data_IF_702759195255
#
_entry.id   IF_702759195255
#
_cell.length_a   1.000
_cell.length_b   1.000
_cell.length_c   1.000
_cell.angle_alpha   90.00
_cell.angle_beta   90.00
_cell.angle_gamma   90.00
#
_symmetry.space_group_name_H-M   'P 1'
#
loop_
_entity.id
_entity.type
_entity.pdbx_description
1 polymer ?
#
# COMPACT_ATOMS: atom_id res chain seq x y z
N UNK A 1 -38.32 48.81 71.29
CA UNK A 1 -37.23 47.53 71.18
C UNK A 1 -37.54 47.51 69.38
N UNK A 2 -36.68 47.63 68.52
CA UNK A 2 -37.04 47.78 67.09
C UNK A 2 -37.34 46.19 66.16
N UNK A 3 -38.24 46.29 65.41
CA UNK A 3 -38.62 45.13 65.08
C UNK A 3 -37.79 44.94 63.38
N UNK A 4 -37.44 45.94 63.12
CA UNK A 4 -37.12 45.82 61.64
C UNK A 4 -35.52 44.98 61.65
N UNK A 5 -35.07 44.93 63.17
CA UNK A 5 -33.59 44.21 62.69
C UNK A 5 -33.80 42.88 62.70
N UNK A 6 -34.92 42.24 63.35
CA UNK A 6 -35.01 40.75 62.98
C UNK A 6 -35.35 40.19 61.34
N UNK A 7 -36.15 41.14 60.80
CA UNK A 7 -36.26 40.94 59.53
C UNK A 7 -35.29 40.64 58.16
N UNK A 8 -34.22 41.75 58.51
CA UNK A 8 -33.17 41.68 57.96
C UNK A 8 -32.15 40.48 57.73
N UNK A 9 -31.68 39.85 59.29
CA UNK A 9 -31.32 38.88 59.11
C UNK A 9 -32.32 37.53 58.55
N UNK A 10 -33.03 37.35 58.81
CA UNK A 10 -33.84 36.11 57.87
C UNK A 10 -34.03 36.17 56.49
N UNK A 11 -33.71 37.59 56.04
CA UNK A 11 -33.70 37.41 54.24
C UNK A 11 -32.00 37.55 53.51
N UNK A 12 -31.25 37.68 54.92
CA UNK A 12 -29.87 37.33 54.50
C UNK A 12 -29.46 35.83 54.48
N UNK A 13 -29.94 35.19 55.44
CA UNK A 13 -29.95 33.87 55.93
C UNK A 13 -30.40 33.00 54.55
N UNK A 14 -32.00 33.09 54.08
CA UNK A 14 -32.17 32.78 52.80
C UNK A 14 -31.90 33.10 51.25
N UNK A 15 -30.75 34.30 51.52
CA UNK A 15 -29.85 34.57 50.29
C UNK A 15 -28.84 33.65 50.16
N UNK A 16 -28.10 33.39 51.02
CA UNK A 16 -26.94 32.71 51.25
C UNK A 16 -27.67 31.01 50.98
N UNK A 17 -28.57 30.57 51.76
CA UNK A 17 -29.40 29.28 51.17
C UNK A 17 -29.41 28.98 49.71
N UNK A 18 -30.02 30.28 49.34
CA UNK A 18 -30.20 30.31 47.62
C UNK A 18 -29.00 30.26 46.43
N UNK A 19 -27.84 30.64 47.17
CA UNK A 19 -26.18 30.99 46.56
C UNK A 19 -25.66 29.48 47.11
N UNK A 20 -25.96 28.63 47.92
CA UNK A 20 -25.36 27.33 48.01
C UNK A 20 -26.17 26.04 46.92
N UNK A 21 -27.31 26.11 46.76
CA UNK A 21 -28.23 25.55 46.06
C UNK A 21 -27.77 25.86 44.74
N UNK A 22 -27.34 26.83 44.59
CA UNK A 22 -27.32 27.37 43.32
C UNK A 22 -25.86 26.90 42.27
N UNK A 23 -24.96 27.25 43.38
CA UNK A 23 -23.96 26.39 43.30
C UNK A 23 -23.59 25.23 43.18
N UNK A 24 -24.22 24.42 44.15
CA UNK A 24 -24.47 22.45 44.09
C UNK A 24 -24.86 22.33 42.42
N UNK A 25 -25.91 23.14 42.40
CA UNK A 25 -26.67 22.65 40.69
C UNK A 25 -26.03 23.08 39.18
N UNK A 26 -24.79 23.89 39.33
CA UNK A 26 -23.75 24.34 38.68
C UNK A 26 -22.61 23.46 38.63
N UNK A 27 -22.40 22.87 40.02
CA UNK A 27 -21.26 21.85 40.36
C UNK A 27 -21.36 20.50 39.94
N UNK A 28 -23.03 20.22 40.03
CA UNK A 28 -23.45 18.76 39.64
C UNK A 28 -23.61 19.25 37.91
N UNK A 29 -24.14 20.14 37.69
CA UNK A 29 -24.29 20.35 35.36
C UNK A 29 -22.83 19.76 35.14
N UNK A 30 -21.73 20.37 35.70
CA UNK A 30 -19.95 20.52 35.23
C UNK A 30 -19.75 19.05 35.01
N UNK A 31 -19.98 18.14 35.88
CA UNK A 31 -19.63 16.92 36.25
C UNK A 31 -20.55 15.33 35.23
N UNK A 32 -22.06 16.01 34.82
CA UNK A 32 -22.70 15.29 34.20
C UNK A 32 -22.14 15.32 32.38
N UNK A 33 -21.57 16.79 32.45
CA UNK A 33 -21.24 17.16 30.88
C UNK A 33 -19.96 16.33 30.39
N UNK A 34 -18.75 16.43 30.99
CA UNK A 34 -17.64 15.53 31.33
C UNK A 34 -17.68 14.22 30.52
N UNK A 35 -18.69 13.69 32.15
CA UNK A 35 -19.13 12.31 32.19
C UNK A 35 -19.57 11.59 30.83
N UNK A 36 -21.02 12.50 30.05
CA UNK A 36 -20.83 11.87 28.87
C UNK A 36 -20.55 12.26 27.62
N UNK A 37 -19.68 13.20 27.60
CA UNK A 37 -18.76 13.76 26.36
C UNK A 37 -17.57 12.36 25.95
N UNK A 38 -16.67 12.22 27.16
CA UNK A 38 -16.24 10.69 27.34
C UNK A 38 -16.63 9.37 26.56
N UNK A 39 -17.81 9.23 27.15
CA UNK A 39 -18.84 7.92 26.62
C UNK A 39 -18.96 7.68 25.13
N UNK A 40 -19.36 9.44 24.86
CA UNK A 40 -19.65 9.68 23.07
C UNK A 40 -18.34 9.33 22.21
N UNK A 41 -17.08 10.02 22.72
CA UNK A 41 -15.64 10.13 22.31
C UNK A 41 -15.31 8.64 22.65
N UNK A 42 -15.81 7.83 23.39
CA UNK A 42 -14.61 6.09 23.26
C UNK A 42 -15.33 5.58 22.31
N UNK A 43 -17.00 5.38 22.17
CA UNK A 43 -17.66 4.68 21.26
C UNK A 43 -17.56 4.82 20.17
N UNK A 44 -17.47 6.27 19.86
CA UNK A 44 -16.72 6.14 18.17
C UNK A 44 -15.73 6.05 17.74
N UNK A 45 -14.71 6.11 18.59
CA UNK A 45 -13.42 5.87 18.48
C UNK A 45 -13.10 4.38 18.36
N UNK A 46 -13.80 3.40 19.22
CA UNK A 46 -13.87 1.75 19.20
C UNK A 46 -14.96 1.51 18.63
N UNK A 47 -15.48 1.79 17.91
CA UNK A 47 -16.70 1.61 16.30
C UNK A 47 -15.76 1.88 15.57
N UNK A 48 -14.97 2.78 14.81
CA UNK A 48 -14.31 3.37 14.32
C UNK A 48 -12.89 2.13 14.17
N UNK A 49 -12.23 2.26 15.17
CA UNK A 49 -11.25 0.99 15.49
C UNK A 49 -11.28 -0.72 15.26
N UNK A 50 -12.81 -0.70 15.20
CA UNK A 50 -13.19 -2.05 14.70
C UNK A 50 -13.40 -2.20 13.33
N UNK A 51 -13.72 -1.36 12.31
CA UNK A 51 -14.27 -1.02 11.36
C UNK A 51 -12.98 -1.05 10.94
N UNK A 52 -12.01 0.10 10.70
CA UNK A 52 -11.08 0.06 9.81
C UNK A 52 -9.97 -1.23 10.50
N UNK A 53 -9.85 -1.42 11.31
CA UNK A 53 -9.03 -2.78 11.62
C UNK A 53 -9.28 -4.09 11.15
N UNK A 54 -10.77 -4.61 10.94
CA UNK A 54 -11.28 -5.68 9.96
C UNK A 54 -10.78 -5.57 8.42
N UNK A 55 -11.29 -3.92 7.96
CA UNK A 55 -10.48 -3.91 6.37
C UNK A 55 -9.32 -3.93 5.93
N UNK A 56 -8.38 -2.98 6.77
CA UNK A 56 -6.98 -3.69 6.92
C UNK A 56 -6.40 -4.68 7.23
N UNK A 57 -6.92 -5.38 7.78
CA UNK A 57 -6.46 -6.96 8.07
C UNK A 57 -7.01 -8.11 7.31
N UNK A 58 -8.08 -7.22 6.58
CA UNK A 58 -8.57 -8.59 5.07
C UNK A 58 -7.84 -7.85 4.15
N UNK A 59 -7.92 -6.80 3.91
CA UNK A 59 -6.50 -6.39 3.07
C UNK A 59 -5.35 -6.84 3.03
N UNK A 60 -4.79 -6.73 4.04
CA UNK A 60 -2.88 -7.77 4.30
C UNK A 60 -3.47 -9.22 3.95
N UNK A 61 -4.14 -9.41 4.22
CA UNK A 61 -4.67 -11.40 3.92
C UNK A 61 -4.89 -11.15 2.54
N UNK A 62 -5.62 -10.36 1.51
CA UNK A 62 -5.27 -10.24 0.18
C UNK A 62 -4.06 -9.98 -0.30
N UNK A 63 -3.61 -9.02 0.22
CA UNK A 63 -2.03 -8.65 -0.03
C UNK A 63 -1.09 -10.03 -0.22
N UNK A 64 -1.29 -11.01 1.78
CA UNK A 64 -0.30 -11.60 1.56
C UNK A 64 -0.95 -13.01 0.97
N UNK A 65 -1.93 -13.57 0.54
CA UNK A 65 -2.67 -14.52 -0.39
C UNK A 65 -1.68 -14.01 -1.99
N UNK A 66 -2.59 -13.44 -2.29
CA UNK A 66 -2.12 -12.82 -3.83
C UNK A 66 -0.06 -12.94 -3.93
N UNK A 67 0.45 -12.49 -2.93
CA UNK A 67 2.05 -12.57 -2.63
C UNK A 67 2.33 -14.09 -2.78
N UNK A 68 1.56 -14.99 -1.71
CA UNK A 68 2.00 -16.19 -2.28
C UNK A 68 1.17 -17.37 -3.29
N UNK A 69 0.52 -17.11 -3.90
CA UNK A 69 -0.20 -17.21 -5.31
C UNK A 69 1.17 -16.33 -6.13
N UNK A 70 1.24 -15.67 -6.68
CA UNK A 70 2.68 -15.45 -7.40
C UNK A 70 3.85 -15.86 -7.09
N UNK A 71 4.13 -16.22 -6.06
CA UNK A 71 5.67 -17.04 -5.54
C UNK A 71 5.47 -18.34 -5.98
N UNK A 72 4.18 -18.98 -5.68
CA UNK A 72 3.90 -20.66 -6.05
C UNK A 72 3.99 -20.81 -7.45
N UNK A 73 3.67 -19.98 -8.32
CA UNK A 73 3.27 -19.85 -10.09
C UNK A 73 4.72 -19.07 -10.52
N UNK A 74 6.27 -18.73 -9.65
CA UNK A 74 7.55 -18.80 -10.26
C UNK A 74 7.24 -17.31 -10.87
N UNK A 75 6.96 -16.39 -10.42
CA UNK A 75 6.31 -14.91 -11.07
C UNK A 75 7.19 -14.16 -10.00
N UNK A 76 8.42 -14.70 -9.70
CA UNK A 76 9.36 -13.87 -9.10
C UNK A 76 9.05 -12.15 -9.83
N UNK A 77 8.57 -10.96 -9.86
CA UNK A 77 8.44 -9.71 -10.39
C UNK A 77 7.21 -8.93 -10.70
N UNK A 78 6.17 -10.01 -10.17
CA UNK A 78 4.91 -8.91 -9.90
C UNK A 78 4.57 -8.13 -8.73
N UNK A 79 5.57 -7.09 -9.53
CA UNK A 79 4.41 -5.62 -8.27
C UNK A 79 2.99 -5.89 -8.83
N UNK A 80 2.26 -6.31 -7.83
CA UNK A 80 0.16 -6.20 -7.94
C UNK A 80 0.35 -4.98 -8.66
N UNK A 81 -0.27 -5.03 -9.76
CA UNK A 81 -0.87 -3.95 -10.48
C UNK A 81 -0.15 -2.96 -11.95
N UNK A 82 0.88 -3.45 -12.32
CA UNK A 82 1.70 -3.05 -12.99
C UNK A 82 3.00 -3.85 -13.87
N UNK A 83 2.97 -4.69 -13.50
CA UNK A 83 4.21 -5.70 -14.19
C UNK A 83 3.50 -6.26 -15.60
N UNK A 84 4.31 -6.66 -16.47
CA UNK A 84 3.78 -7.05 -17.58
C UNK A 84 4.66 -8.62 -17.55
N UNK A 85 3.85 -9.67 -18.14
CA UNK A 85 3.82 -10.79 -18.02
C UNK A 85 4.81 -11.16 -19.09
N UNK A 86 5.70 -12.15 -18.92
CA UNK A 86 6.80 -12.51 -19.96
C UNK A 86 5.79 -13.25 -21.66
N UNK A 87 4.67 -13.98 -21.20
CA UNK A 87 3.49 -13.78 -22.26
C UNK A 87 3.06 -12.88 -23.19
N UNK A 88 2.64 -11.94 -22.37
CA UNK A 88 2.10 -10.59 -22.78
C UNK A 88 2.98 -9.87 -23.53
N UNK A 89 4.30 -9.66 -23.06
CA UNK A 89 5.62 -9.18 -23.48
C UNK A 89 5.58 -9.87 -24.90
N UNK A 90 5.99 -11.22 -24.99
CA UNK A 90 6.15 -11.87 -26.93
C UNK A 90 4.90 -11.55 -27.38
N UNK A 91 3.74 -11.27 -27.10
CA UNK A 91 2.48 -11.51 -27.35
C UNK A 91 2.72 -9.80 -27.94
N UNK A 92 3.00 -8.47 -27.41
CA UNK A 92 3.09 -7.37 -27.98
C UNK A 92 4.63 -6.93 -28.93
N UNK A 93 5.16 -7.86 -28.94
CA UNK A 93 6.11 -7.69 -29.56
C UNK A 93 6.03 -8.58 -30.69
N UNK A 94 5.20 -9.36 -30.99
CA UNK A 94 4.86 -10.36 -32.26
C UNK A 94 5.76 -11.71 -32.41
N UNK A 95 6.34 -11.90 -31.20
CA UNK A 95 7.50 -12.92 -30.85
C UNK A 95 7.20 -14.09 -30.74
N UNK A 96 7.38 -15.65 -31.12
CA UNK A 96 7.46 -16.83 -30.32
C UNK A 96 7.54 -17.19 -28.89
N UNK A 97 7.24 -17.46 -28.28
CA UNK A 97 7.43 -17.87 -26.79
C UNK A 97 9.07 -18.43 -27.26
N UNK A 98 9.82 -18.65 -26.01
CA UNK A 98 11.09 -18.80 -26.52
C UNK A 98 10.59 -20.75 -26.48
N UNK A 99 10.72 -21.33 -27.63
CA UNK A 99 11.00 -22.39 -27.77
C UNK A 99 12.17 -22.51 -27.80
N UNK A 100 12.46 -23.48 -26.59
CA UNK A 100 13.78 -24.39 -26.57
C UNK A 100 15.46 -23.46 -26.04
N UNK A 101 15.02 -22.20 -24.98
CA UNK A 101 15.74 -21.55 -24.76
C UNK A 101 16.64 -20.62 -25.29
N UNK A 102 16.30 -20.47 -26.72
CA UNK A 102 16.85 -19.41 -27.43
C UNK A 102 15.71 -18.41 -28.17
N UNK A 103 15.72 -17.18 -27.28
CA UNK A 103 14.68 -16.47 -27.46
C UNK A 103 15.34 -15.26 -28.82
N UNK A 104 14.82 -14.81 -29.69
CA UNK A 104 15.47 -14.25 -30.86
C UNK A 104 15.56 -12.88 -30.77
N UNK A 105 16.74 -12.67 -30.07
CA UNK A 105 16.88 -11.64 -29.82
C UNK A 105 16.96 -10.08 -30.96
N UNK A 106 17.09 -11.07 -31.86
CA UNK A 106 17.15 -9.77 -33.30
C UNK A 106 15.87 -9.48 -34.26
N UNK A 107 15.22 -10.59 -33.92
CA UNK A 107 13.78 -10.01 -34.02
C UNK A 107 12.90 -9.63 -32.76
N UNK A 108 13.52 -9.85 -31.81
CA UNK A 108 13.08 -8.81 -30.76
C UNK A 108 12.81 -6.91 -31.06
N UNK A 109 14.49 -6.69 -31.61
CA UNK A 109 14.77 -5.39 -31.74
C UNK A 109 14.49 -5.29 -33.01
N UNK A 110 14.42 -5.74 -33.80
CA UNK A 110 13.82 -5.21 -35.32
C UNK A 110 11.93 -5.31 -34.85
N UNK A 111 11.36 -5.50 -34.22
CA UNK A 111 10.12 -5.44 -34.39
C UNK A 111 9.84 -4.24 -32.97
N UNK A 112 10.53 -4.22 -31.97
CA UNK A 112 10.06 -3.29 -30.80
C UNK A 112 11.14 -1.86 -32.22
N UNK A 113 11.83 -1.64 -32.92
CA UNK A 113 12.43 -0.59 -33.94
C UNK A 113 10.93 -0.11 -34.45
N UNK A 114 10.51 -0.79 -35.19
CA UNK A 114 9.06 -0.86 -36.61
C UNK A 114 8.09 -0.42 -35.31
N UNK A 115 7.61 -1.19 -34.31
CA UNK A 115 6.61 -0.66 -33.27
C UNK A 115 6.96 1.17 -32.58
N UNK A 116 8.06 1.39 -31.98
CA UNK A 116 8.46 2.34 -31.72
C UNK A 116 8.38 3.68 -32.15
N UNK A 117 9.03 3.39 -33.50
CA UNK A 117 8.75 4.51 -34.34
C UNK A 117 7.53 4.76 -35.27
N UNK A 118 6.31 3.93 -35.23
CA UNK A 118 5.00 4.19 -36.46
C UNK A 118 4.34 4.87 -34.49
N UNK A 119 4.78 4.49 -33.27
CA UNK A 119 3.40 5.02 -32.42
C UNK A 119 4.43 6.13 -31.31
N UNK A 120 5.33 7.11 -32.13
CA UNK A 120 5.87 7.86 -31.69
C UNK A 120 5.16 9.26 -31.45
N UNK A 121 4.47 9.94 -30.55
CA UNK A 121 3.65 10.75 -29.93
C UNK A 121 3.77 12.24 -30.85
N UNK A 122 4.78 12.33 -31.81
CA UNK A 122 5.08 13.73 -32.27
C UNK A 122 5.33 13.53 -33.68
N UNK A 123 4.12 11.94 -34.28
CA UNK A 123 3.92 11.43 -35.16
C UNK A 123 2.42 11.21 -34.99
N UNK A 124 1.79 11.60 -34.57
CA UNK A 124 0.33 11.12 -33.95
C UNK A 124 0.11 9.79 -33.36
N UNK A 125 0.74 9.14 -33.19
CA UNK A 125 1.54 8.00 -32.04
C UNK A 125 0.79 8.07 -30.70
N UNK A 126 0.60 6.82 -29.86
CA UNK A 126 0.24 6.85 -28.21
C UNK A 126 1.47 6.64 -27.57
N UNK A 127 2.24 7.75 -26.59
CA UNK A 127 2.64 7.33 -25.51
C UNK A 127 2.51 6.35 -24.71
N UNK A 128 1.32 5.49 -24.59
CA UNK A 128 1.01 5.25 -23.91
C UNK A 128 1.69 3.24 -24.65
N UNK A 129 1.02 3.62 -26.04
CA UNK A 129 1.74 2.32 -26.89
C UNK A 129 2.90 2.10 -26.83
N UNK A 130 3.98 3.34 -26.97
CA UNK A 130 4.94 3.38 -26.83
C UNK A 130 5.71 2.81 -25.51
N UNK A 131 5.20 3.25 -24.61
CA UNK A 131 5.37 3.35 -23.27
C UNK A 131 5.44 1.17 -22.62
N UNK A 132 4.31 0.69 -23.42
CA UNK A 132 4.35 -0.69 -23.22
C UNK A 132 5.02 -1.84 -24.24
N UNK A 133 5.33 -1.05 -25.37
CA UNK A 133 6.92 -1.88 -26.71
C UNK A 133 8.08 -1.60 -25.73
N UNK A 134 8.03 -0.91 -25.24
CA UNK A 134 9.75 -0.01 -24.24
C UNK A 134 9.53 -1.51 -22.89
N UNK A 135 8.21 -1.49 -22.52
CA UNK A 135 8.25 -2.38 -21.35
C UNK A 135 8.20 -3.55 -21.55
N UNK A 136 7.81 -4.30 -22.52
CA UNK A 136 7.49 -5.85 -22.97
C UNK A 136 8.87 -6.02 -23.75
N UNK A 137 9.99 -5.02 -24.17
CA UNK A 137 11.22 -5.91 -24.77
C UNK A 137 12.24 -5.64 -23.33
N UNK A 138 12.22 -4.61 -22.04
CA UNK A 138 12.89 -4.67 -20.89
C UNK A 138 12.35 -5.98 -20.33
N UNK A 139 11.31 -6.73 -20.76
CA UNK A 139 10.57 -7.98 -19.94
C UNK A 139 11.54 -8.84 -20.57
N UNK A 140 11.70 -9.13 -21.50
CA UNK A 140 12.18 -10.36 -22.63
C UNK A 140 13.70 -9.94 -22.57
N UNK A 141 14.51 -9.14 -22.23
CA UNK A 141 15.84 -8.67 -22.25
C UNK A 141 16.11 -9.45 -20.20
N UNK A 142 15.33 -9.40 -19.66
CA UNK A 142 15.78 -9.27 -18.16
C UNK A 142 15.52 -11.40 -18.18
N UNK A 143 14.45 -12.08 -18.89
CA UNK A 143 14.42 -12.91 -19.06
C UNK A 143 15.75 -14.05 -19.29
N UNK A 144 16.29 -13.36 -20.72
CA UNK A 144 17.00 -13.94 -21.22
C UNK A 144 18.24 -13.42 -20.60
N UNK A 145 18.85 -12.47 -20.13
CA UNK A 145 19.93 -12.24 -19.27
C UNK A 145 20.08 -13.05 -17.95
N UNK A 146 18.56 -13.40 -17.73
CA UNK A 146 17.95 -14.64 -16.14
C UNK A 146 18.89 -15.97 -16.81
N UNK A 147 18.25 -16.44 -17.80
CA UNK A 147 18.69 -17.74 -18.37
C UNK A 147 20.05 -17.33 -18.65
N UNK A 148 20.57 -16.74 -19.00
CA UNK A 148 22.20 -16.51 -19.54
C UNK A 148 22.73 -16.93 -17.78
N UNK A 149 22.24 -16.16 -17.15
CA UNK A 149 23.38 -16.30 -15.49
C UNK A 149 22.67 -17.96 -14.79
N UNK A 150 21.65 -18.39 -15.27
CA UNK A 150 21.06 -19.50 -14.50
C UNK A 150 21.76 -20.90 -15.80
N UNK A 151 22.54 -20.79 -17.03
CA UNK A 151 23.26 -21.63 -17.66
C UNK A 151 24.20 -21.46 -17.02
N UNK A 152 25.43 -20.23 -16.65
CA UNK A 152 26.54 -20.38 -16.32
C UNK A 152 26.58 -20.89 -15.03
N UNK A 153 25.99 -20.64 -14.47
CA UNK A 153 25.33 -21.00 -12.98
C UNK A 153 25.59 -22.77 -12.86
N UNK A 154 24.52 -23.51 -13.66
CA UNK A 154 24.32 -24.35 -13.64
C UNK A 154 25.96 -25.07 -14.83
N UNK A 155 26.56 -24.81 -15.41
CA UNK A 155 27.81 -24.85 -16.05
C UNK A 155 29.34 -24.80 -14.93
N UNK A 156 28.93 -23.77 -13.86
CA UNK A 156 29.87 -23.87 -12.40
C UNK A 156 29.23 -25.21 -11.79
N UNK A 157 28.39 -25.60 -11.35
CA UNK A 157 27.68 -26.27 -10.86
C UNK A 157 28.27 -27.90 -11.04
N UNK A 158 28.35 -27.96 -12.45
CA UNK A 158 28.73 -29.36 -13.18
C UNK A 158 30.22 -29.32 -13.28
N UNK A 159 31.03 -27.80 -13.48
CA UNK A 159 32.11 -28.01 -13.69
C UNK A 159 33.02 -28.37 -12.61
N UNK A 160 32.25 -28.29 -10.81
CA UNK A 160 32.91 -28.60 -9.72
C UNK A 160 33.24 -27.36 -9.08
N UNK A 161 32.46 -27.01 -7.69
CA UNK A 161 32.85 -25.46 -7.48
C UNK A 161 33.83 -25.60 -7.04
N UNK A 162 34.42 -24.30 -7.42
CA UNK A 162 36.29 -23.67 -7.48
C UNK A 162 35.36 -22.19 -6.93
N UNK A 163 35.38 -22.14 -5.70
CA UNK A 163 35.25 -20.34 -5.44
C UNK A 163 36.03 -19.83 -5.27
N UNK A 164 36.13 -18.63 -6.32
CA UNK A 164 36.95 -16.94 -6.92
C UNK A 164 37.23 -16.61 -5.07
N UNK A 165 38.05 -17.29 -4.26
CA UNK A 165 38.44 -16.88 -3.35
C UNK A 165 39.87 -15.45 -3.74
N UNK A 166 38.81 -14.40 -3.78
CA UNK A 166 40.22 -13.14 -3.77
C UNK A 166 40.95 -13.09 -2.30
N UNK A 167 41.93 -13.61 -2.68
CA UNK A 167 42.96 -13.29 -1.81
C UNK A 167 43.65 -11.77 -1.84
N UNK A 168 43.06 -11.04 -0.97
CA UNK A 168 43.86 -9.68 -0.35
C UNK A 168 44.96 -9.41 -0.20
N UNK A 169 45.81 -9.02 -0.51
CA UNK A 169 47.61 -8.70 -0.26
C UNK A 169 47.41 -8.15 0.70
#
# INVERSE_FOLDING_TARGET
>A
MNWEALGSVEKDCRRLAALDVTIFSIAQQTQYTVVMAHRIVTQVFVTGARVFGRAVSEAYRHASASQKYQAATGIKGGTGGAGLTLDEACKILNVGPPKGGKANMEQVTERFKKLFDQNDPKKGGSFYLQSKVLRARERIDMEVREAARAAEREAELQEGWKPKVYKDR
#
